data_IF_522698986642
#
_entry.id   IF_522698986642
#
_cell.length_a   1.000
_cell.length_b   1.000
_cell.length_c   1.000
_cell.angle_alpha   90.00
_cell.angle_beta   90.00
_cell.angle_gamma   90.00
#
_symmetry.space_group_name_H-M   'P 1'
#
loop_
_entity.id
_entity.type
_entity.pdbx_description
1 polymer ?
#
# COMPACT_ATOMS: atom_id res chain seq x y z
N UNK A 1 -19.54 6.07 16.61
CA UNK A 1 -19.36 6.26 15.08
C UNK A 1 -19.67 5.30 13.98
N UNK A 2 -20.33 5.69 13.27
CA UNK A 2 -20.84 4.57 12.14
C UNK A 2 -19.62 3.36 11.63
N UNK A 3 -20.11 2.17 12.15
CA UNK A 3 -19.18 1.00 11.84
C UNK A 3 -19.21 0.59 10.31
N UNK A 4 -18.14 0.04 9.75
CA UNK A 4 -17.76 -0.05 8.46
C UNK A 4 -18.86 -1.09 7.99
N UNK A 5 -19.54 -0.96 7.16
CA UNK A 5 -20.33 -2.19 6.54
C UNK A 5 -19.85 -2.31 5.08
N UNK A 6 -19.26 -3.46 4.59
CA UNK A 6 -18.60 -4.42 4.25
C UNK A 6 -19.92 -5.38 2.98
N UNK A 7 -20.26 -4.42 1.71
CA UNK A 7 -21.02 -5.53 1.00
C UNK A 7 -20.22 -7.30 1.24
N UNK A 8 -21.76 -7.63 1.24
CA UNK A 8 -21.57 -9.43 1.17
C UNK A 8 -21.66 -9.78 -0.37
N UNK A 9 -22.55 -9.35 -0.94
CA UNK A 9 -23.11 -10.47 -2.17
C UNK A 9 -23.45 -9.16 -3.04
N UNK A 10 -23.50 -9.74 -4.54
CA UNK A 10 -23.83 -9.04 -5.97
C UNK A 10 -22.58 -7.96 -5.94
N UNK A 11 -21.11 -8.75 -6.07
CA UNK A 11 -19.96 -8.13 -6.57
C UNK A 11 -19.12 -9.12 -6.55
N UNK A 12 -18.72 -8.47 -8.21
CA UNK A 12 -17.79 -9.37 -8.93
C UNK A 12 -16.45 -9.11 -8.62
N UNK A 13 -15.97 -8.04 -7.56
CA UNK A 13 -14.47 -7.57 -6.78
C UNK A 13 -15.08 -7.74 -5.40
N UNK A 14 -14.01 -8.77 -4.46
CA UNK A 14 -13.68 -7.87 -3.17
C UNK A 14 -13.30 -6.75 -3.01
N UNK A 15 -12.10 -6.79 -4.15
CA UNK A 15 -10.75 -5.60 -4.18
C UNK A 15 -10.82 -4.95 -5.31
N UNK A 16 -11.08 -3.51 -5.61
CA UNK A 16 -10.13 -3.00 -6.44
C UNK A 16 -9.12 -1.56 -6.24
N UNK A 17 -8.04 -2.07 -6.63
CA UNK A 17 -7.22 -0.94 -6.57
C UNK A 17 -6.81 0.03 -7.46
N UNK A 18 -6.64 1.47 -7.40
CA UNK A 18 -6.21 2.69 -8.16
C UNK A 18 -5.17 3.13 -7.61
N UNK A 19 -4.04 2.48 -9.34
CA UNK A 19 -2.52 2.95 -8.48
C UNK A 19 -1.35 2.70 -9.83
N UNK A 20 -0.52 3.17 -9.68
CA UNK A 20 0.78 3.05 -10.43
C UNK A 20 1.92 1.51 -10.37
N UNK A 21 1.31 0.68 -11.60
CA UNK A 21 2.57 -0.20 -12.04
C UNK A 21 4.39 0.29 -11.88
N UNK A 22 5.11 -0.41 -11.36
CA UNK A 22 6.38 -0.01 -11.76
C UNK A 22 6.93 -1.93 -11.98
N UNK A 23 8.40 -1.39 -12.57
CA UNK A 23 8.68 -2.57 -12.41
C UNK A 23 10.29 -1.94 -11.65
N UNK A 24 10.64 -2.98 -10.63
CA UNK A 24 11.89 -2.62 -9.86
C UNK A 24 13.10 -3.35 -10.03
N UNK A 25 14.58 -2.92 -10.15
CA UNK A 25 15.32 -3.15 -10.15
C UNK A 25 15.96 -3.37 -9.34
N UNK A 26 16.45 -4.58 -8.55
CA UNK A 26 17.35 -5.28 -7.88
C UNK A 26 17.95 -5.92 -7.71
N UNK A 27 19.57 -5.52 -7.46
CA UNK A 27 21.19 -5.98 -7.69
C UNK A 27 20.63 -6.98 -5.81
N UNK A 28 19.63 -7.60 -5.16
CA UNK A 28 20.38 -7.72 -3.70
C UNK A 28 21.14 -6.74 -2.46
N UNK A 29 22.02 -7.12 -2.60
CA UNK A 29 22.76 -6.47 -1.42
C UNK A 29 23.85 -6.43 -1.95
N UNK A 30 24.05 -6.13 -3.60
CA UNK A 30 25.39 -5.49 -4.19
C UNK A 30 24.74 -3.96 -4.44
N UNK A 31 25.45 -3.22 -4.05
CA UNK A 31 25.41 -1.40 -4.46
C UNK A 31 25.51 -1.63 -5.91
N UNK A 32 24.51 -0.50 -6.30
CA UNK A 32 24.33 -0.63 -8.07
C UNK A 32 25.49 -0.09 -8.85
N UNK A 33 26.60 0.56 -8.27
CA UNK A 33 27.62 0.45 -8.81
C UNK A 33 29.01 -0.22 -9.39
N UNK A 34 28.50 -1.50 -8.33
CA UNK A 34 29.23 -2.78 -9.00
C UNK A 34 28.14 -4.18 -9.19
N UNK A 35 26.96 -3.58 -9.46
CA UNK A 35 25.91 -4.76 -10.02
C UNK A 35 25.94 -5.00 -11.07
N UNK A 36 26.20 -6.59 -11.36
CA UNK A 36 26.52 -6.98 -12.90
C UNK A 36 25.46 -7.53 -13.27
N UNK A 37 24.01 -8.21 -12.66
CA UNK A 37 22.69 -8.79 -12.60
C UNK A 37 22.08 -8.05 -11.70
N UNK A 38 20.21 -7.82 -11.86
CA UNK A 38 19.47 -7.43 -11.30
C UNK A 38 18.24 -8.77 -11.19
N UNK A 39 17.32 -8.49 -10.41
CA UNK A 39 16.58 -9.35 -10.38
C UNK A 39 15.01 -8.14 -10.92
N UNK A 40 13.66 -8.27 -11.34
CA UNK A 40 13.13 -8.08 -12.06
C UNK A 40 11.87 -8.06 -11.05
N UNK A 41 11.18 -6.92 -10.34
CA UNK A 41 10.04 -7.38 -9.55
C UNK A 41 8.90 -6.56 -10.24
N UNK A 42 7.64 -6.56 -10.44
CA UNK A 42 6.50 -5.70 -10.85
C UNK A 42 5.56 -5.25 -9.62
N UNK A 43 6.11 -4.29 -9.42
CA UNK A 43 5.47 -3.83 -7.91
C UNK A 43 4.59 -2.36 -8.06
N UNK A 44 4.55 -1.56 -7.30
CA UNK A 44 3.11 -0.39 -6.72
C UNK A 44 2.48 -0.93 -5.92
N UNK A 45 2.17 -0.19 -5.00
CA UNK A 45 2.05 -0.22 -3.28
C UNK A 45 0.46 -0.75 -3.45
N UNK A 46 -0.47 -0.29 -4.42
CA UNK A 46 -1.98 -0.40 -4.48
C UNK A 46 -1.93 -1.80 -5.27
N UNK A 47 -1.07 -2.53 -6.13
CA UNK A 47 -1.02 -3.35 -6.75
C UNK A 47 -0.37 -5.01 -6.11
N UNK A 48 0.38 -4.09 -5.37
CA UNK A 48 0.89 -4.98 -4.19
C UNK A 48 -0.49 -6.13 -3.27
N UNK A 49 -0.89 -5.01 -2.79
CA UNK A 49 -2.22 -5.41 -2.24
C UNK A 49 -3.00 -6.30 -2.86
N UNK A 50 -3.17 -5.76 -3.91
CA UNK A 50 -4.46 -6.46 -4.71
C UNK A 50 -3.62 -7.98 -4.95
N UNK A 51 -2.44 -7.79 -5.45
CA UNK A 51 -2.03 -9.05 -5.84
C UNK A 51 -2.04 -10.23 -4.38
N UNK A 52 -1.56 -10.15 -3.06
CA UNK A 52 -1.35 -10.26 -2.06
C UNK A 52 -2.84 -10.57 -1.47
N UNK A 53 -3.91 -9.83 -2.04
CA UNK A 53 -5.39 -10.09 -1.63
C UNK A 53 -5.62 -11.67 -2.54
N UNK A 54 -5.40 -11.30 -3.74
CA UNK A 54 -5.54 -12.39 -4.76
C UNK A 54 -4.73 -13.91 -4.73
N UNK A 55 -3.46 -13.79 -4.59
CA UNK A 55 -2.69 -14.66 -4.64
C UNK A 55 -2.65 -16.03 -3.05
N UNK A 56 -2.52 -14.62 -2.24
CA UNK A 56 -2.66 -15.39 -0.90
C UNK A 56 -3.59 -15.68 -0.23
N UNK A 57 -4.83 -14.77 -0.38
CA UNK A 57 -6.55 -15.16 0.23
C UNK A 57 -7.28 -15.62 -0.95
N UNK A 58 -6.85 -15.63 -1.90
CA UNK A 58 -7.44 -16.05 -3.45
C UNK A 58 -9.19 -15.38 -3.42
N UNK A 59 -8.64 -13.75 -3.21
CA UNK A 59 -10.33 -12.87 -3.46
C UNK A 59 -10.04 -12.21 -4.71
N UNK A 60 -11.14 -12.04 -5.06
CA UNK A 60 -11.14 -10.85 -6.45
C UNK A 60 -10.93 -10.25 -6.52
N UNK A 61 -9.69 -9.83 -6.95
CA UNK A 61 -9.23 -8.54 -7.30
C UNK A 61 -8.74 -8.04 -8.92
N UNK A 62 -9.07 -6.15 -8.54
CA UNK A 62 -8.86 -5.61 -9.87
C UNK A 62 -7.51 -4.60 -9.13
N UNK A 63 -7.36 -4.30 -10.37
CA UNK A 63 -6.35 -2.47 -10.48
C UNK A 63 -6.36 -2.28 -11.66
N UNK A 64 -7.16 -0.78 -11.29
CA UNK A 64 -7.46 0.42 -12.30
C UNK A 64 -5.68 1.54 -12.49
N UNK A 65 -5.43 1.49 -13.99
CA UNK A 65 -3.77 1.82 -13.75
C UNK A 65 -3.56 2.23 -15.78
N UNK A 66 -2.66 2.87 -15.37
CA UNK A 66 -2.57 2.96 -17.09
C UNK A 66 -0.99 1.95 -17.66
N UNK A 67 -1.35 1.29 -18.98
CA UNK A 67 -0.60 0.41 -19.36
C UNK A 67 0.37 1.50 -20.44
N UNK A 68 1.55 0.08 -21.16
CA UNK A 68 2.02 1.01 -22.33
C UNK A 68 1.89 -0.29 -22.92
N UNK A 69 1.67 -0.04 -24.48
CA UNK A 69 2.34 -0.57 -25.62
C UNK A 69 3.78 -0.90 -25.84
N UNK A 70 4.39 -1.72 -25.72
CA UNK A 70 5.95 -1.78 -25.53
C UNK A 70 6.63 -3.03 -24.93
N UNK A 71 7.66 -3.68 -24.54
CA UNK A 71 8.03 -4.52 -23.97
C UNK A 71 8.18 -4.80 -22.30
N UNK A 72 8.51 -3.49 -21.62
CA UNK A 72 8.22 -3.78 -20.75
C UNK A 72 6.55 -3.42 -20.14
N UNK A 73 5.75 -3.23 -20.93
CA UNK A 73 4.40 -3.21 -20.89
C UNK A 73 3.81 -4.63 -20.98
N UNK A 74 3.97 -5.65 -21.68
CA UNK A 74 3.96 -6.68 -21.75
C UNK A 74 4.52 -7.38 -20.60
N UNK A 75 5.74 -7.20 -20.06
CA UNK A 75 6.44 -8.15 -18.96
C UNK A 75 5.34 -7.76 -17.54
N UNK A 76 5.21 -6.42 -17.52
CA UNK A 76 4.04 -6.39 -15.97
C UNK A 76 2.48 -6.87 -16.54
N UNK A 77 1.86 -6.61 -17.78
CA UNK A 77 0.93 -7.42 -17.82
C UNK A 77 0.97 -8.86 -17.66
N UNK A 78 2.00 -9.51 -17.72
CA UNK A 78 2.19 -10.86 -17.75
C UNK A 78 2.11 -11.17 -16.28
N UNK A 79 3.08 -10.15 -15.18
CA UNK A 79 2.74 -10.83 -14.32
C UNK A 79 1.74 -10.10 -13.43
N UNK A 80 0.86 -9.30 -13.75
CA UNK A 80 -0.84 -9.13 -13.59
C UNK A 80 -1.49 -9.77 -13.20
N UNK A 81 -1.35 -11.14 -14.47
CA UNK A 81 -1.94 -11.84 -15.16
C UNK A 81 -1.42 -13.04 -14.22
N UNK A 82 -0.37 -13.44 -13.61
CA UNK A 82 0.29 -14.62 -13.00
C UNK A 82 -0.54 -14.27 -11.74
N UNK A 83 -0.60 -13.56 -11.20
CA UNK A 83 -1.20 -12.98 -9.69
C UNK A 83 -2.29 -12.76 -9.55
N UNK A 84 -3.65 -13.10 -11.00
CA UNK A 84 -4.59 -13.10 -10.48
C UNK A 84 -5.21 -11.66 -10.34
N UNK A 85 -4.80 -10.73 -10.79
CA UNK A 85 -5.44 -9.68 -10.51
C UNK A 85 -6.29 -9.01 -11.52
N UNK A 86 -7.39 -8.81 -12.51
CA UNK A 86 -8.23 -8.37 -12.65
C UNK A 86 -7.94 -7.02 -13.73
N UNK A 87 -7.31 -6.59 -14.55
CA UNK A 87 -6.88 -5.09 -15.35
C UNK A 87 -7.83 -4.25 -15.84
N UNK A 88 -7.94 -3.11 -15.22
CA UNK A 88 -8.89 -1.86 -15.87
C UNK A 88 -7.43 -0.86 -16.24
N UNK A 89 -7.46 -0.79 -17.34
CA UNK A 89 -6.21 -0.47 -18.19
C UNK A 89 -7.05 0.91 -19.26
N UNK A 90 -5.65 2.01 -18.49
CA UNK A 90 -5.91 3.46 -19.92
C UNK A 90 -4.41 2.53 -20.32
N UNK A 91 -4.48 2.16 -21.35
CA UNK A 91 -2.80 2.23 -22.92
C UNK A 91 -2.78 3.60 -23.34
N UNK A 92 -1.62 3.57 -23.19
CA UNK A 92 -0.75 4.58 -23.99
C UNK A 92 -0.10 3.72 -25.27
N UNK A 93 0.48 4.46 -26.10
CA UNK A 93 1.63 4.18 -27.19
C UNK A 93 2.53 4.77 -27.17
N UNK A 94 3.60 3.68 -27.45
CA UNK A 94 5.05 3.57 -26.99
C UNK A 94 5.93 3.50 -28.64
N UNK A 95 6.51 4.38 -29.11
CA UNK A 95 6.73 4.07 -30.89
C UNK A 95 8.54 3.37 -30.63
N UNK A 96 8.50 2.59 -29.30
CA UNK A 96 9.91 2.18 -29.67
C UNK A 96 11.10 2.53 -29.22
N UNK A 97 10.97 4.04 -28.95
CA UNK A 97 12.08 5.28 -28.99
C UNK A 97 11.52 6.15 -28.00
N UNK A 98 10.63 6.49 -28.38
CA UNK A 98 9.72 8.09 -27.21
C UNK A 98 8.38 7.40 -27.19
N UNK A 99 7.64 8.13 -25.91
CA UNK A 99 6.40 8.20 -25.34
C UNK A 99 5.98 7.61 -24.00
N UNK A 100 5.00 7.86 -23.76
CA UNK A 100 4.56 7.19 -21.83
C UNK A 100 5.70 5.94 -21.79
N UNK A 101 6.09 5.82 -20.30
CA UNK A 101 6.45 4.28 -19.72
C UNK A 101 5.67 3.99 -18.71
N UNK A 102 6.46 2.58 -18.29
CA UNK A 102 5.90 2.38 -16.78
C UNK A 102 7.18 2.43 -16.11
N UNK A 103 7.38 3.33 -15.10
CA UNK A 103 8.16 4.01 -13.83
C UNK A 103 8.87 2.27 -13.93
N UNK A 104 10.47 3.08 -13.32
CA UNK A 104 11.50 2.34 -13.27
C UNK A 104 11.45 2.32 -11.41
N UNK A 105 11.86 1.65 -10.71
CA UNK A 105 12.29 2.16 -9.49
C UNK A 105 13.60 0.90 -9.18
N UNK A 106 14.59 1.64 -8.46
CA UNK A 106 15.84 1.08 -8.29
C UNK A 106 16.26 1.08 -6.89
N UNK A 107 16.46 -0.28 -6.47
CA UNK A 107 16.53 -0.61 -4.96
C UNK A 107 17.44 -1.88 -4.33
N UNK A 108 18.18 -1.55 -4.15
CA UNK A 108 19.19 -2.75 -3.24
C UNK A 108 18.60 -2.32 -2.01
N UNK A 109 19.10 -3.79 -1.53
CA UNK A 109 18.21 -4.20 -0.06
C UNK A 109 19.06 -3.51 1.18
N UNK A 110 20.63 -3.52 0.42
CA UNK A 110 21.51 -2.65 1.59
C UNK A 110 21.98 -4.20 3.15
N UNK A 111 23.05 -4.03 3.64
CA UNK A 111 23.04 -4.99 4.85
C UNK A 111 23.69 -4.75 5.98
N UNK A 112 23.50 -5.16 7.23
CA UNK A 112 23.61 -4.95 8.60
C UNK A 112 23.89 -3.01 8.37
N UNK A 113 24.86 -2.36 8.58
CA UNK A 113 25.46 -1.39 9.30
C UNK A 113 25.09 -0.43 7.41
N UNK A 114 25.23 -0.96 6.92
CA UNK A 114 24.84 -0.55 5.43
C UNK A 114 23.15 -0.36 4.83
N UNK A 115 22.68 1.08 5.02
CA UNK A 115 21.21 1.93 4.87
C UNK A 115 21.54 0.65 3.04
N UNK A 116 20.03 0.51 2.48
CA UNK A 116 19.66 0.26 1.25
C UNK A 116 19.38 1.64 0.33
N UNK A 117 19.35 1.61 -0.84
CA UNK A 117 19.37 2.72 -1.65
C UNK A 117 18.24 2.44 -2.45
N UNK A 118 17.37 3.50 -2.39
CA UNK A 118 16.05 3.73 -3.26
C UNK A 118 16.25 5.14 -4.35
N UNK A 119 16.44 4.80 -5.79
CA UNK A 119 15.94 5.96 -6.30
C UNK A 119 15.02 5.30 -8.11
N UNK A 120 14.40 6.53 -8.47
CA UNK A 120 13.36 6.16 -9.63
C UNK A 120 13.83 6.95 -10.63
N UNK A 121 13.34 6.31 -11.68
CA UNK A 121 13.14 6.87 -12.94
C UNK A 121 11.81 7.20 -13.44
N UNK A 122 10.97 8.15 -13.04
CA UNK A 122 9.41 8.57 -12.90
C UNK A 122 9.32 9.47 -14.27
N UNK A 123 10.45 10.53 -14.94
CA UNK A 123 10.39 10.87 -16.25
C UNK A 123 8.91 10.08 -17.10
N UNK A 124 8.00 10.62 -17.95
CA UNK A 124 7.26 10.12 -18.71
C UNK A 124 6.77 9.06 -18.47
N UNK A 125 6.20 8.96 -16.91
CA UNK A 125 5.28 7.92 -16.57
C UNK A 125 4.14 7.85 -16.94
N UNK A 126 3.60 6.70 -17.61
CA UNK A 126 1.78 6.49 -18.09
C UNK A 126 1.20 7.11 -16.88
N UNK A 127 1.21 6.67 -15.52
CA UNK A 127 0.23 6.38 -14.82
C UNK A 127 0.09 8.05 -14.04
N UNK A 128 1.37 8.96 -14.49
CA UNK A 128 1.08 10.09 -14.21
C UNK A 128 0.48 11.09 -15.22
N UNK A 129 0.01 10.46 -16.49
CA UNK A 129 -0.63 11.16 -16.97
C UNK A 129 -2.43 10.90 -17.14
N UNK A 130 -3.04 10.22 -16.46
CA UNK A 130 -4.00 9.31 -15.93
C UNK A 130 -4.94 10.79 -14.89
N UNK A 131 -5.48 10.72 -15.47
CA UNK A 131 -7.08 11.84 -15.18
C UNK A 131 -8.24 11.62 -14.45
N UNK A 132 -9.43 12.67 -14.34
CA UNK A 132 -10.35 12.13 -14.48
C UNK A 132 -11.54 11.69 -15.70
N UNK A 133 -12.08 10.65 -15.93
CA UNK A 133 -12.89 9.96 -17.08
C UNK A 133 -12.02 9.52 -17.93
N UNK A 134 -10.61 8.93 -17.82
CA UNK A 134 -9.81 8.00 -18.53
C UNK A 134 -10.27 6.40 -17.60
N UNK A 135 -11.17 6.22 -16.57
CA UNK A 135 -11.34 5.05 -15.66
C UNK A 135 -12.96 5.24 -15.86
N UNK A 136 -13.56 3.95 -16.42
CA UNK A 136 -15.14 4.17 -16.58
C UNK A 136 -15.66 3.28 -15.39
N UNK A 137 -15.39 4.01 -14.38
CA UNK A 137 -16.18 3.62 -12.83
C UNK A 137 -17.72 3.21 -12.82
N UNK A 138 -18.48 3.45 -13.79
CA UNK A 138 -19.53 3.13 -13.70
C UNK A 138 -19.87 1.89 -14.15
N UNK A 139 -19.33 1.41 -15.28
CA UNK A 139 -18.91 -0.15 -15.64
C UNK A 139 -18.32 -0.94 -14.62
N UNK A 140 -17.05 -0.78 -13.75
CA UNK A 140 -16.85 -1.30 -12.63
C UNK A 140 -17.38 -1.33 -11.49
N UNK A 141 -18.23 -0.54 -10.54
CA UNK A 141 -18.72 -0.27 -9.87
C UNK A 141 -19.97 -1.21 -10.08
N UNK A 142 -20.83 -0.86 -11.35
CA UNK A 142 -21.84 -1.17 -11.90
C UNK A 142 -21.79 -2.98 -11.39
N UNK A 143 -21.04 -3.54 -11.71
CA UNK A 143 -20.65 -5.28 -11.30
C UNK A 143 -20.35 -5.53 -9.88
N UNK A 144 -20.29 -4.19 -8.99
CA UNK A 144 -19.79 -3.86 -7.53
C UNK A 144 -18.65 -4.60 -7.18
N UNK A 145 -18.41 -3.73 -6.65
CA UNK A 145 -17.22 -4.15 -5.48
C UNK A 145 -17.13 -3.82 -3.96
N UNK A 146 -16.40 -4.51 -3.36
CA UNK A 146 -17.01 -4.25 -2.18
C UNK A 146 -15.85 -3.20 -1.06
N UNK A 147 -14.35 -3.28 -1.68
CA UNK A 147 -13.06 -2.60 -1.54
C UNK A 147 -12.76 -1.29 -2.50
N UNK A 148 -12.51 -0.24 -2.35
CA UNK A 148 -11.73 0.44 -3.33
C UNK A 148 -10.06 1.10 -2.06
N UNK A 149 -9.26 0.98 -2.45
CA UNK A 149 -8.02 1.35 -2.25
C UNK A 149 -7.35 2.30 -2.99
N UNK A 150 -6.20 3.51 -2.42
CA UNK A 150 -5.78 4.01 -3.46
C UNK A 150 -4.34 4.27 -2.85
N UNK A 151 -3.43 5.13 -2.38
CA UNK A 151 -2.03 5.68 -2.14
C UNK A 151 -1.39 6.87 -2.55
N UNK A 152 -0.64 7.54 -1.41
CA UNK A 152 0.00 8.97 -1.41
C UNK A 152 0.82 8.80 -2.52
N UNK A 153 1.19 7.38 -2.88
CA UNK A 153 2.39 7.70 -3.93
C UNK A 153 1.99 7.77 -4.97
N UNK A 154 0.56 7.65 -5.96
CA UNK A 154 0.03 7.68 -6.69
C UNK A 154 -0.54 9.47 -7.00
N UNK A 155 -0.82 9.67 -5.31
CA UNK A 155 -1.59 10.99 -5.58
C UNK A 155 -0.65 12.31 -5.84
N UNK A 156 0.45 11.63 -5.21
CA UNK A 156 2.05 12.36 -5.83
C UNK A 156 2.64 12.54 -7.03
N UNK A 157 1.99 12.03 -8.28
CA UNK A 157 2.77 11.42 -9.17
C UNK A 157 1.89 13.02 -10.26
N UNK A 158 0.94 13.42 -10.44
CA UNK A 158 0.53 14.70 -11.00
C UNK A 158 -0.94 15.00 -10.19
N UNK A 159 -1.03 16.39 -10.62
CA UNK A 159 -2.45 16.78 -10.33
C UNK A 159 -3.46 16.37 -10.68
N UNK A 160 -3.47 15.51 -11.40
CA UNK A 160 -4.65 14.92 -11.99
C UNK A 160 -4.87 13.61 -11.67
N UNK A 161 -3.95 12.82 -11.02
CA UNK A 161 -3.67 11.40 -10.05
C UNK A 161 -4.84 11.48 -8.88
N UNK A 162 -4.51 13.27 -8.45
CA UNK A 162 -4.87 12.53 -6.98
C UNK A 162 -6.41 13.23 -7.38
N UNK A 163 -7.05 13.50 -8.10
CA UNK A 163 -8.25 14.25 -9.12
C UNK A 163 -8.90 12.70 -9.31
N UNK A 164 -8.33 12.37 -10.39
CA UNK A 164 -8.77 10.79 -10.26
C UNK A 164 -8.94 9.96 -8.80
N UNK A 165 -8.38 9.93 -7.88
CA UNK A 165 -8.30 9.18 -6.75
C UNK A 165 -9.80 9.85 -6.18
N UNK A 166 -10.09 10.84 -6.05
CA UNK A 166 -10.91 11.37 -5.35
C UNK A 166 -12.59 10.97 -6.37
N UNK A 167 -12.50 11.32 -7.42
CA UNK A 167 -13.70 10.29 -8.48
C UNK A 167 -13.85 8.85 -8.20
N UNK A 168 -12.80 8.08 -8.16
CA UNK A 168 -12.71 6.78 -7.91
C UNK A 168 -13.42 6.81 -6.20
N UNK A 169 -12.91 7.40 -5.09
CA UNK A 169 -13.39 7.29 -3.93
C UNK A 169 -14.90 7.94 -3.89
N UNK A 170 -15.38 9.05 -4.48
CA UNK A 170 -16.87 9.29 -4.70
C UNK A 170 -17.40 8.25 -5.67
N UNK A 171 -17.52 7.57 -6.40
CA UNK A 171 -18.12 6.30 -7.26
C UNK A 171 -17.98 5.32 -6.28
N UNK A 172 -17.01 4.87 -5.45
CA UNK A 172 -16.87 3.95 -4.86
C UNK A 172 -18.22 4.19 -3.47
N UNK A 173 -17.90 5.25 -3.04
CA UNK A 173 -19.04 5.45 -1.65
C UNK A 173 -20.29 5.80 -2.20
N UNK A 174 -20.73 6.09 -3.46
CA UNK A 174 -22.14 5.83 -3.82
C UNK A 174 -23.08 4.56 -4.16
N UNK A 175 -21.64 3.50 -4.61
CA UNK A 175 -22.09 2.13 -5.10
C UNK A 175 -22.07 1.58 -3.32
N UNK A 176 -20.93 1.91 -2.21
CA UNK A 176 -21.45 1.35 -0.74
C UNK A 176 -20.28 0.80 -0.33
N UNK A 177 -19.06 0.55 -1.67
CA UNK A 177 -17.89 0.10 -1.07
C UNK A 177 -17.09 1.09 -0.19
N UNK A 178 -16.38 0.05 0.59
CA UNK A 178 -15.23 0.86 1.93
C UNK A 178 -14.14 1.45 0.87
N UNK A 179 -14.33 2.52 1.28
CA UNK A 179 -12.58 3.42 0.71
C UNK A 179 -11.53 3.10 1.78
N UNK A 180 -10.67 2.84 1.23
CA UNK A 180 -9.45 3.12 1.89
C UNK A 180 -8.37 3.81 1.01
N UNK A 181 -7.09 4.73 1.90
CA UNK A 181 -6.26 5.21 1.92
C UNK A 181 -4.80 4.81 2.69
N UNK A 182 -3.77 4.53 1.60
CA UNK A 182 -2.26 4.33 2.75
C UNK A 182 -1.32 5.73 2.25
N UNK A 183 -1.74 6.58 2.99
CA UNK A 183 -0.83 7.82 3.36
C UNK A 183 0.54 8.01 2.38
N UNK A 184 1.28 6.74 2.94
CA UNK A 184 2.38 6.59 1.92
C UNK A 184 3.20 7.85 1.46
N UNK A 185 3.42 8.78 2.64
CA UNK A 185 4.37 9.75 1.94
C UNK A 185 5.61 9.61 1.20
N UNK A 186 5.88 10.19 0.58
CA UNK A 186 7.77 10.84 0.06
C UNK A 186 7.99 11.83 -0.63
N UNK A 187 8.33 12.82 0.65
CA UNK A 187 9.04 13.89 0.52
C UNK A 187 9.76 14.25 -1.16
N UNK A 188 10.57 13.09 -1.49
CA UNK A 188 11.65 13.02 -2.64
C UNK A 188 10.05 13.14 -4.32
N UNK A 189 8.98 12.65 -3.90
CA UNK A 189 7.74 12.70 -4.80
C UNK A 189 7.12 14.81 -5.18
N UNK A 190 6.48 14.72 -3.58
CA UNK A 190 6.54 15.79 -3.53
C UNK A 190 6.88 17.41 -3.56
N UNK A 191 8.24 17.01 -3.47
CA UNK A 191 9.45 18.14 -3.59
C UNK A 191 8.94 19.41 -4.86
N UNK A 192 8.88 17.82 -6.27
CA UNK A 192 8.60 18.69 -7.93
C UNK A 192 7.66 19.42 -7.79
N UNK A 193 6.64 19.37 -7.06
CA UNK A 193 5.06 19.62 -7.17
C UNK A 193 4.88 20.74 -6.42
N UNK A 194 5.70 21.15 -5.29
CA UNK A 194 4.69 22.79 -4.42
C UNK A 194 5.36 21.47 -3.24
N UNK A 195 5.84 21.01 -2.39
CA UNK A 195 6.63 20.07 -1.37
C UNK A 195 5.50 20.06 -0.54
N UNK A 196 5.80 19.77 0.99
CA UNK A 196 5.20 19.66 1.99
C UNK A 196 3.32 20.06 2.03
N UNK A 197 3.50 21.33 1.72
CA UNK A 197 2.64 22.13 1.77
C UNK A 197 1.41 21.53 0.63
N UNK A 198 1.92 21.43 -0.36
CA UNK A 198 1.19 20.93 -1.58
C UNK A 198 0.55 19.46 -0.97
N UNK A 199 1.06 18.36 -0.60
CA UNK A 199 1.19 17.29 0.01
C UNK A 199 0.06 17.29 1.13
N UNK A 200 -0.05 18.27 1.58
CA UNK A 200 -0.88 18.32 2.83
C UNK A 200 -2.30 18.92 2.39
N UNK A 201 -2.35 19.97 1.45
CA UNK A 201 -3.74 20.49 0.95
C UNK A 201 -4.14 19.27 0.18
N UNK A 202 -3.13 18.47 -0.87
CA UNK A 202 -3.72 17.16 -1.67
C UNK A 202 -4.59 16.13 -0.97
N UNK A 203 -3.63 15.66 0.17
CA UNK A 203 -4.19 14.81 1.33
C UNK A 203 -4.98 14.95 2.13
N UNK A 204 -5.29 16.02 2.61
CA UNK A 204 -6.76 16.28 3.18
C UNK A 204 -7.54 16.28 2.36
N UNK A 205 -7.81 16.70 0.95
CA UNK A 205 -8.95 16.60 0.34
C UNK A 205 -9.57 15.35 0.11
N UNK A 206 -8.60 13.92 -0.50
CA UNK A 206 -8.21 12.94 -0.50
C UNK A 206 -9.12 11.81 0.60
N UNK A 207 -8.70 12.08 1.87
CA UNK A 207 -8.81 11.87 3.06
C UNK A 207 -10.39 11.89 3.67
N UNK A 208 -11.21 12.96 3.33
CA UNK A 208 -12.36 13.69 3.72
C UNK A 208 -13.05 12.44 2.71
N UNK A 209 -12.47 11.74 1.74
CA UNK A 209 -13.66 10.27 1.02
C UNK A 209 -12.88 8.56 1.65
N UNK A 210 -12.49 8.92 2.72
CA UNK A 210 -11.56 7.67 3.23
C UNK A 210 -12.53 6.86 4.59
N UNK A 211 -12.56 5.75 4.08
CA UNK A 211 -13.05 5.52 5.49
C UNK A 211 -12.25 4.77 6.31
N UNK A 212 -11.29 3.93 5.39
CA UNK A 212 -10.00 3.29 6.57
C UNK A 212 -8.94 4.37 6.10
N UNK A 213 -8.11 4.55 6.91
CA UNK A 213 -6.83 5.17 6.85
C UNK A 213 -5.38 4.54 7.30
N UNK A 214 -4.79 4.07 6.21
CA UNK A 214 -3.42 3.28 6.59
C UNK A 214 -2.04 4.30 6.30
N UNK A 215 -1.66 4.43 7.45
CA UNK A 215 -0.09 4.34 7.18
C UNK A 215 0.55 4.02 8.38
N UNK A 216 2.12 5.10 8.72
CA UNK A 216 2.87 4.76 9.45
C UNK A 216 2.99 6.15 10.39
N UNK A 217 3.60 5.95 11.62
CA UNK A 217 3.32 7.13 12.62
C UNK A 217 4.15 8.21 11.81
N UNK A 218 4.75 8.73 11.01
CA UNK A 218 5.68 10.04 10.31
C UNK A 218 4.35 10.30 9.44
N UNK A 219 3.80 9.49 8.66
CA UNK A 219 2.73 9.91 7.95
C UNK A 219 1.64 10.51 8.30
N UNK A 220 1.14 10.07 9.10
CA UNK A 220 -0.25 11.15 10.41
C UNK A 220 0.16 12.40 10.41
N UNK A 221 2.04 12.35 11.17
CA UNK A 221 1.95 13.61 11.37
C UNK A 221 2.58 14.77 10.08
N UNK A 222 3.07 13.83 9.25
CA UNK A 222 3.60 14.52 8.34
C UNK A 222 2.67 15.23 6.96
N UNK A 223 2.05 14.19 6.45
CA UNK A 223 1.13 14.03 5.45
C UNK A 223 0.14 15.06 5.67
N UNK A 224 -0.52 14.66 6.72
CA UNK A 224 -1.45 15.44 7.23
C UNK A 224 -1.75 16.79 8.03
N UNK A 225 -0.29 17.00 8.73
CA UNK A 225 -0.05 18.31 9.53
C UNK A 225 -0.46 17.94 10.75
N UNK A 226 -0.46 16.77 11.38
CA UNK A 226 -1.11 16.69 12.53
C UNK A 226 -0.60 16.98 13.52
N UNK A 227 -0.62 17.86 14.44
CA UNK A 227 0.42 17.93 15.25
C UNK A 227 0.62 16.81 16.40
N UNK A 228 1.90 16.22 16.78
CA UNK A 228 1.71 14.89 17.21
C UNK A 228 2.67 15.17 18.45
N UNK A 229 3.44 14.17 19.26
CA UNK A 229 4.38 14.44 19.99
C UNK A 229 5.87 14.47 18.81
N UNK A 230 7.06 14.78 19.51
CA UNK A 230 7.98 15.09 18.55
C UNK A 230 8.38 13.93 18.12
N UNK A 231 8.54 13.60 16.92
CA UNK A 231 9.01 12.03 16.58
C UNK A 231 10.83 12.35 17.12
N UNK A 232 11.20 11.78 17.92
CA UNK A 232 12.33 11.41 18.12
C UNK A 232 12.69 10.51 17.12
N UNK A 233 13.98 10.66 16.99
CA UNK A 233 14.99 10.16 15.21
C UNK A 233 15.33 8.40 16.26
N UNK A 234 14.40 7.84 17.78
CA UNK A 234 14.38 6.75 18.34
C UNK A 234 13.15 6.69 19.17
N UNK A 235 11.64 6.80 18.60
CA UNK A 235 11.03 6.16 18.97
C UNK A 235 10.89 4.99 19.63
N UNK A 236 10.53 5.26 20.58
CA UNK A 236 9.94 3.71 21.47
C UNK A 236 8.57 3.60 20.85
N UNK A 237 8.37 2.36 20.53
CA UNK A 237 6.73 2.04 20.31
C UNK A 237 6.10 2.73 21.20
N UNK A 238 5.83 3.85 21.45
CA UNK A 238 4.98 4.84 22.01
C UNK A 238 3.39 4.09 21.63
N UNK A 239 2.72 3.36 21.76
CA UNK A 239 1.69 2.95 21.99
C UNK A 239 0.30 4.47 22.08
N UNK A 240 0.86 4.59 23.23
CA UNK A 240 -0.34 6.22 23.81
C UNK A 240 0.06 7.21 22.88
N UNK A 241 1.28 7.51 22.48
CA UNK A 241 1.34 8.92 21.78
C UNK A 241 0.45 8.58 20.36
N UNK A 242 0.91 7.18 19.92
CA UNK A 242 -0.03 6.90 18.39
C UNK A 242 -1.22 7.41 18.63
N UNK A 243 -1.92 6.84 19.78
CA UNK A 243 -3.71 6.69 20.18
C UNK A 243 -4.27 8.04 20.34
N UNK A 244 -3.36 9.14 20.65
CA UNK A 244 -3.87 10.51 20.70
C UNK A 244 -3.40 10.84 19.47
N UNK A 245 -2.42 11.08 18.47
CA UNK A 245 -2.59 11.72 17.42
C UNK A 245 -3.62 11.01 16.43
N UNK A 246 -4.29 9.60 16.56
CA UNK A 246 -5.23 9.12 15.90
C UNK A 246 -6.66 9.78 16.45
N UNK A 247 -6.95 10.30 17.65
CA UNK A 247 -8.02 11.09 17.80
C UNK A 247 -7.65 12.26 17.41
N UNK A 248 -6.64 13.23 17.40
CA UNK A 248 -6.67 14.45 16.90
C UNK A 248 -6.50 13.86 14.83
N UNK A 249 -6.63 12.83 14.31
CA UNK A 249 -6.68 12.97 12.93
C UNK A 249 -8.25 12.88 13.00
N UNK A 250 -9.01 12.17 13.75
CA UNK A 250 -10.43 11.83 13.55
C UNK A 250 -10.85 13.21 14.27
N UNK A 251 -10.64 13.92 14.79
CA UNK A 251 -11.28 15.36 15.39
C UNK A 251 -11.51 15.96 14.11
N UNK A 252 -10.09 16.06 13.20
CA UNK A 252 -11.00 16.75 11.74
C UNK A 252 -11.32 15.44 10.39
N UNK A 253 -11.08 14.77 10.69
CA UNK A 253 -11.77 13.95 10.05
C UNK A 253 -12.81 13.06 10.18
N UNK A 254 -14.02 13.20 10.72
CA UNK A 254 -15.11 12.86 11.61
C UNK A 254 -15.56 11.36 10.22
N UNK A 255 -15.40 11.85 8.88
CA UNK A 255 -15.52 10.60 8.08
C UNK A 255 -14.98 9.18 8.11
N UNK A 256 -13.35 9.23 8.54
CA UNK A 256 -12.75 8.62 9.25
C UNK A 256 -13.73 7.23 10.04
N UNK A 257 -13.57 5.96 9.84
CA UNK A 257 -14.36 5.12 10.79
C UNK A 257 -12.78 4.26 11.06
N UNK A 258 -11.79 4.16 10.48
CA UNK A 258 -10.88 3.21 11.32
C UNK A 258 -9.49 3.94 10.88
N UNK A 259 -8.44 3.66 11.46
CA UNK A 259 -7.12 3.88 11.43
C UNK A 259 -6.53 2.81 12.01
N UNK A 260 -5.22 2.57 10.98
CA UNK A 260 -4.30 1.30 10.88
C UNK A 260 -2.86 2.11 10.58
N UNK A 261 -1.88 1.51 11.97
CA UNK A 261 -0.51 1.62 11.76
C UNK A 261 0.29 1.01 12.14
N UNK A 262 1.72 0.90 11.06
CA UNK A 262 2.55 -0.10 11.23
C UNK A 262 3.28 0.92 12.53
N UNK A 263 4.17 0.01 13.11
CA UNK A 263 4.96 0.33 14.21
C UNK A 263 6.68 0.04 13.54
N UNK A 264 7.59 0.31 13.63
CA UNK A 264 8.94 0.08 13.15
C UNK A 264 9.82 0.78 13.77
N UNK A 265 10.70 -0.53 14.66
CA UNK A 265 12.34 0.74 15.02
C UNK A 265 13.28 -0.58 14.26
N UNK A 266 13.98 0.15 13.34
CA UNK A 266 15.27 -0.14 12.43
C UNK A 266 16.50 -0.20 13.40
N UNK A 267 16.98 -1.34 13.70
CA UNK A 267 18.38 -1.72 14.17
C UNK A 267 19.42 -1.72 13.32
N UNK A 268 19.11 -2.41 12.69
CA UNK A 268 19.77 -2.85 10.95
C UNK A 268 19.33 -2.86 9.70
N UNK A 269 19.77 -2.44 8.34
CA UNK A 269 18.65 -2.72 7.77
C UNK A 269 18.27 -4.46 7.34
N UNK A 270 18.29 -4.85 8.09
CA UNK A 270 17.89 -6.56 8.42
C UNK A 270 17.70 -7.07 9.16
N UNK A 271 17.28 -6.28 10.29
CA UNK A 271 17.03 -6.52 11.22
C UNK A 271 15.77 -5.15 12.06
N UNK A 272 14.82 -5.62 12.04
CA UNK A 272 13.52 -4.67 12.54
C UNK A 272 12.86 -5.36 13.73
N UNK A 273 12.09 -4.16 14.49
CA UNK A 273 11.21 -4.56 15.54
C UNK A 273 10.08 -4.04 14.70
N UNK A 274 9.03 -4.68 14.94
CA UNK A 274 7.99 -4.58 13.81
C UNK A 274 5.89 -5.11 14.68
N UNK A 275 5.58 -4.18 14.92
CA UNK A 275 4.14 -4.13 15.22
C UNK A 275 3.57 -3.32 14.58
N UNK A 276 2.05 -3.30 15.29
CA UNK A 276 1.03 -2.54 14.39
C UNK A 276 0.16 -2.10 15.53
N UNK A 277 -0.64 -1.26 15.48
CA UNK A 277 -1.55 -0.37 16.29
C UNK A 277 -3.24 -0.14 15.40
N UNK A 278 -4.16 -0.45 15.77
CA UNK A 278 -5.91 -0.09 14.91
C UNK A 278 -6.52 0.77 15.79
N UNK A 279 -7.10 1.81 15.53
CA UNK A 279 -8.13 2.02 16.27
C UNK A 279 -9.44 2.12 15.46
N UNK A 280 -10.58 1.59 15.98
CA UNK A 280 -12.00 1.74 15.74
C UNK A 280 -13.05 1.27 16.41
N UNK A 281 -14.01 2.42 16.00
CA UNK A 281 -14.95 2.73 16.98
C UNK A 281 -14.97 2.47 18.21
N UNK A 282 -14.30 3.67 18.38
CA UNK A 282 -13.64 3.92 19.58
C UNK A 282 -13.01 3.20 20.69
N UNK A 283 -12.92 1.77 19.77
CA UNK A 283 -11.53 0.68 20.89
C UNK A 283 -10.09 0.84 19.89
N UNK A 284 -9.27 0.91 20.90
CA UNK A 284 -7.79 0.82 20.55
C UNK A 284 -7.42 -0.63 21.04
N UNK A 285 -6.77 -0.98 19.51
CA UNK A 285 -5.88 -2.38 19.12
C UNK A 285 -4.36 -2.57 18.98
N UNK A 286 -3.80 -3.59 19.34
CA UNK A 286 -2.21 -3.73 19.53
C UNK A 286 -1.68 -5.13 19.25
N UNK A 287 -1.20 -4.82 18.15
CA UNK A 287 -0.22 -5.92 17.80
C UNK A 287 0.66 -7.19 18.69
N UNK A 288 1.24 -8.01 18.60
CA UNK A 288 2.57 -8.63 19.41
C UNK A 288 3.70 -7.34 18.81
N UNK A 289 4.82 -7.24 19.36
CA UNK A 289 5.93 -6.54 18.67
C UNK A 289 6.95 -7.67 18.49
N UNK A 290 7.12 -8.21 17.52
CA UNK A 290 8.11 -9.52 16.81
C UNK A 290 9.60 -8.89 16.57
N UNK A 291 10.40 -9.30 16.38
CA UNK A 291 12.15 -8.79 15.68
C UNK A 291 11.98 -10.03 15.04
N UNK A 292 12.23 -8.77 13.34
CA UNK A 292 12.25 -9.46 12.18
C UNK A 292 13.66 -9.78 12.00
N UNK A 293 14.25 -10.53 10.95
CA UNK A 293 15.07 -10.94 10.31
C UNK A 293 14.63 -10.74 8.53
N UNK A 294 14.78 -9.57 8.28
CA UNK A 294 14.77 -9.10 6.75
C UNK A 294 15.23 -9.08 5.84
N UNK A 295 14.85 -9.76 5.03
CA UNK A 295 15.09 -10.14 3.55
C UNK A 295 15.54 -8.91 2.65
N UNK A 296 13.87 -8.54 2.37
CA UNK A 296 13.72 -7.14 1.69
C UNK A 296 12.53 -6.65 1.96
N UNK A 297 12.91 -5.35 2.60
CA UNK A 297 11.95 -4.81 3.43
C UNK A 297 10.76 -3.77 2.67
N UNK A 298 11.39 -3.35 0.83
CA UNK A 298 10.15 -3.47 0.50
C UNK A 298 8.54 -3.94 0.37
N UNK A 299 7.16 -3.82 0.37
CA UNK A 299 6.03 -3.86 0.35
C UNK A 299 6.01 -4.56 1.84
N UNK A 300 6.38 -4.19 2.72
CA UNK A 300 6.05 -4.40 4.33
C UNK A 300 4.73 -3.78 4.65
N UNK A 301 4.09 -2.32 4.34
CA UNK A 301 3.33 -1.95 4.92
C UNK A 301 2.20 -1.64 3.78
N UNK A 302 2.74 -2.28 2.73
CA UNK A 302 1.56 -3.33 1.73
C UNK A 302 0.91 -4.78 1.69
N UNK A 303 1.84 -5.42 2.55
CA UNK A 303 1.22 -6.55 3.06
C UNK A 303 0.95 -6.73 4.26
N UNK A 304 1.19 -5.43 5.00
CA UNK A 304 0.02 -5.16 6.56
C UNK A 304 -1.19 -4.75 6.18
N UNK A 305 -0.98 -3.96 4.85
CA UNK A 305 -2.51 -3.42 4.48
C UNK A 305 -3.56 -4.85 3.77
N UNK A 306 -2.45 -5.32 2.95
CA UNK A 306 -2.87 -6.95 2.33
C UNK A 306 -4.00 -7.75 3.48
N UNK A 307 -3.06 -7.78 4.66
CA UNK A 307 -3.84 -9.04 5.60
C UNK A 307 -4.79 -8.39 6.53
N UNK A 308 -4.85 -7.47 6.91
CA UNK A 308 -6.04 -6.11 7.49
C UNK A 308 -6.93 -6.30 6.76
N UNK A 309 -6.50 -5.73 5.22
CA UNK A 309 -8.09 -6.10 4.38
C UNK A 309 -8.74 -6.87 4.36
N UNK A 310 -7.88 -8.26 4.24
CA UNK A 310 -8.72 -9.47 4.19
C UNK A 310 -9.53 -9.71 5.35
N UNK A 311 -8.75 -9.44 6.90
CA UNK A 311 -9.43 -10.29 7.60
C UNK A 311 -11.07 -9.15 8.20
N UNK A 312 -11.28 -7.85 7.58
CA UNK A 312 -12.29 -7.10 7.58
C UNK A 312 -13.19 -7.51 6.77
N UNK A 313 -12.99 -7.83 5.47
CA UNK A 313 -14.00 -8.38 3.87
C UNK A 313 -13.84 -10.16 4.92
N UNK A 314 -13.30 -10.75 5.14
CA UNK A 314 -13.58 -11.99 5.69
C UNK A 314 -14.44 -11.88 7.00
N UNK A 315 -14.84 -10.40 7.43
CA UNK A 315 -15.66 -10.28 8.51
C UNK A 315 -14.95 -11.03 10.08
N UNK A 316 -13.95 -10.95 9.86
CA UNK A 316 -12.87 -10.89 11.33
C UNK A 316 -13.02 -10.10 12.29
N UNK A 317 -12.87 -10.22 13.43
CA UNK A 317 -13.26 -9.16 14.60
C UNK A 317 -12.32 -7.92 14.24
N UNK A 318 -11.81 -7.11 14.46
CA UNK A 318 -10.88 -6.16 14.52
C UNK A 318 -9.56 -6.36 14.93
N UNK A 319 -9.33 -6.96 16.08
CA UNK A 319 -8.18 -7.36 17.12
C UNK A 319 -7.70 -8.47 15.80
N UNK A 320 -8.45 -9.69 15.31
CA UNK A 320 -7.96 -10.43 14.60
C UNK A 320 -7.60 -10.50 13.08
N UNK A 321 -8.35 -8.90 12.83
CA UNK A 321 -7.70 -8.50 11.34
C UNK A 321 -6.30 -7.58 11.50
N UNK A 322 -6.31 -6.92 12.71
CA UNK A 322 -5.53 -6.08 12.59
C UNK A 322 -4.13 -7.47 12.84
N UNK A 323 -4.14 -8.49 13.50
CA UNK A 323 -3.02 -9.39 13.60
C UNK A 323 -2.88 -10.32 12.58
N UNK A 324 -3.66 -10.56 11.51
CA UNK A 324 -3.53 -10.59 10.31
C UNK A 324 -2.92 -9.64 9.32
N UNK A 325 -3.43 -8.47 9.48
CA UNK A 325 -2.14 -7.70 8.47
C UNK A 325 -0.68 -7.55 8.68
N UNK A 326 -0.78 -7.72 10.40
CA UNK A 326 0.60 -7.47 11.05
C UNK A 326 1.73 -8.99 11.21
N UNK A 327 0.79 -10.41 10.72
CA UNK A 327 1.26 -11.23 10.25
C UNK A 327 1.75 -11.40 9.15
N UNK A 328 1.27 -11.13 8.12
CA UNK A 328 1.23 -10.78 6.82
C UNK A 328 2.22 -10.16 6.21
N UNK A 329 2.17 -8.77 6.92
CA UNK A 329 2.97 -7.64 6.64
C UNK A 329 4.93 -8.20 7.05
N UNK A 330 4.71 -8.71 8.22
CA UNK A 330 6.12 -9.48 8.78
C UNK A 330 6.64 -10.65 8.08
N UNK A 331 5.91 -11.62 7.51
CA UNK A 331 6.33 -12.70 6.07
C UNK A 331 6.58 -12.10 4.61
N UNK A 332 5.60 -11.29 4.39
CA UNK A 332 6.45 -10.24 3.26
C UNK A 332 7.71 -9.71 3.15
N UNK A 333 8.45 -9.42 4.26
CA UNK A 333 9.76 -9.01 4.32
C UNK A 333 10.52 -10.26 4.21
N UNK A 334 10.50 -11.45 4.74
CA UNK A 334 11.07 -12.71 4.74
C UNK A 334 11.18 -13.25 3.24
N UNK A 335 10.66 -12.79 2.04
CA UNK A 335 10.81 -13.26 0.40
C UNK A 335 11.40 -11.56 -0.22
N UNK A 336 12.11 -12.29 -1.30
CA UNK A 336 12.54 -11.30 -2.29
C UNK A 336 11.50 -10.66 -2.85
N UNK A 337 11.48 -9.45 -3.33
CA UNK A 337 10.39 -8.34 -3.90
C UNK A 337 9.54 -7.52 -2.97
N UNK A 338 8.37 -7.41 -3.65
CA UNK A 338 7.62 -6.47 -2.92
C UNK A 338 6.14 -7.36 -2.74
N UNK A 339 5.42 -8.15 -3.06
CA UNK A 339 4.62 -9.19 -2.74
C UNK A 339 4.64 -10.49 -1.98
N UNK A 340 4.05 -10.78 -1.40
CA UNK A 340 4.25 -11.81 -0.43
C UNK A 340 4.12 -13.09 -1.57
N UNK A 341 4.97 -13.92 -1.08
CA UNK A 341 5.09 -15.64 -1.29
C UNK A 341 4.33 -16.46 -0.29
N UNK A 342 3.97 -16.03 0.73
CA UNK A 342 3.06 -16.81 1.70
C UNK A 342 2.07 -16.98 1.01
N UNK A 343 1.41 -17.91 1.36
CA UNK A 343 0.09 -18.71 1.96
C UNK A 343 -1.16 -18.53 3.08
N UNK A 344 -1.93 -18.40 3.24
CA UNK A 344 -2.98 -18.16 4.15
C UNK A 344 -2.78 -19.01 4.98
N UNK A 345 -2.12 -20.07 4.98
CA UNK A 345 -2.38 -21.10 6.39
C UNK A 345 -1.09 -20.66 7.37
N UNK A 346 0.20 -20.30 6.44
CA UNK A 346 1.37 -19.35 6.81
C UNK A 346 0.85 -18.44 8.00
N UNK A 347 -0.04 -17.40 6.84
CA UNK A 347 -0.11 -15.92 7.67
C UNK A 347 -0.89 -16.23 9.17
N UNK A 348 -1.96 -17.31 9.37
CA UNK A 348 -2.83 -17.66 10.54
C UNK A 348 -1.78 -18.37 11.19
N UNK A 349 -1.03 -19.06 10.99
CA UNK A 349 0.04 -19.68 11.87
C UNK A 349 0.57 -19.01 12.57
N UNK A 350 1.71 -17.66 11.62
CA UNK A 350 2.10 -16.81 12.39
C UNK A 350 1.77 -15.71 12.98
N UNK A 351 0.22 -15.38 12.64
CA UNK A 351 -0.63 -15.10 13.80
C UNK A 351 -1.06 -15.36 14.84
N UNK A 352 -1.24 -16.55 15.24
CA UNK A 352 -0.79 -17.26 16.24
C UNK A 352 -0.28 -17.36 17.13
N UNK A 353 1.28 -17.06 16.93
CA UNK A 353 2.39 -17.64 17.54
C UNK A 353 3.30 -18.69 17.18
N UNK A 354 2.80 -19.07 15.89
CA UNK A 354 3.65 -19.94 15.19
C UNK A 354 5.20 -20.38 14.95
N UNK A 355 6.22 -21.00 14.93
CA UNK A 355 7.63 -21.07 15.36
C UNK A 355 7.73 -21.56 13.29
N UNK A 356 9.33 -20.99 13.53
CA UNK A 356 9.82 -21.56 12.16
C UNK A 356 10.53 -23.07 12.26
N UNK A 357 10.02 -23.96 13.07
CA UNK A 357 10.48 -25.03 12.63
C UNK A 357 9.54 -25.59 11.76
N UNK A 358 10.27 -26.69 11.35
CA UNK A 358 9.91 -27.25 9.97
C UNK A 358 8.27 -27.93 9.92
N UNK A 359 7.56 -27.57 9.59
CA UNK A 359 6.36 -28.01 9.23
C UNK A 359 6.39 -29.46 8.58
N UNK A 360 6.19 -30.79 9.32
CA UNK A 360 6.33 -31.80 8.66
C UNK A 360 4.37 -32.33 8.19
#
# INVERSE_FOLDING_TARGET
MAKLNIRKDNCELDFLALGALVHRLDPGVVPFRRARAVDIHVSGGEYNVASGLSDCFELQTGIATAMVNYGIGELVQNRVREMGVKPYYKWFEHDGVRGPNIATVYSDRGYGVRPPVVFYNRSNEAAALLKPGDIDWKTIFGRGARWFHSGGIFAALSATTSELIIEGMQNAQRTGAVTSFDLNYRAKLWAPIGGLDKAREVLRRIVAHVDVLIGNEEDLQTALGIPGPEVAAKSKLDHGSFFQMIERVLAQFPNIKMVATTLRDVESSNRHQWGAVLWYDGEQFISPVHQLDVLDRIGGGDGFATGLIYGLISGKAPEEALRLGWAHGALLTTFPGDVTMARLPEVLAFAKGGSARVQR
#
